data_IF_352998021679
#
_entry.id   IF_352998021679
#
_cell.length_a   1.000
_cell.length_b   1.000
_cell.length_c   1.000
_cell.angle_alpha   90.00
_cell.angle_beta   90.00
_cell.angle_gamma   90.00
#
_symmetry.space_group_name_H-M   'P 1'
#
loop_
_entity.id
_entity.type
_entity.pdbx_description
1 polymer ?
#
# COMPACT_ATOMS: atom_id res chain seq x y z
N UNK A 1 4.43 -3.26 -22.41
CA UNK A 1 4.44 -5.00 -22.41
C UNK A 1 4.04 -4.83 -21.18
N UNK A 2 2.86 -5.73 -21.31
CA UNK A 2 1.26 -5.80 -20.14
C UNK A 2 2.43 -6.03 -18.32
N UNK A 3 1.79 -5.53 -17.37
CA UNK A 3 2.16 -5.27 -16.64
C UNK A 3 2.10 -6.45 -15.98
N UNK A 4 3.25 -6.79 -14.93
CA UNK A 4 3.64 -8.21 -14.47
C UNK A 4 4.37 -8.07 -13.16
N UNK A 5 4.71 -9.01 -12.30
CA UNK A 5 5.07 -9.13 -11.08
C UNK A 5 6.57 -8.63 -11.36
N UNK A 6 7.35 -8.18 -10.74
CA UNK A 6 9.05 -7.52 -10.25
C UNK A 6 9.23 -7.94 -9.36
N UNK A 7 10.63 -7.48 -8.89
CA UNK A 7 11.51 -7.85 -7.70
C UNK A 7 10.62 -7.74 -6.26
N UNK A 8 9.26 -6.60 -6.18
CA UNK A 8 8.46 -6.14 -5.31
C UNK A 8 7.32 -5.69 -6.09
N UNK A 9 6.06 -6.66 -6.18
CA UNK A 9 5.16 -5.86 -6.14
C UNK A 9 4.66 -6.12 -8.03
N UNK A 10 3.62 -5.88 -8.65
CA UNK A 10 3.08 -6.07 -9.56
C UNK A 10 3.61 -4.28 -10.02
N UNK A 11 4.45 -4.58 -11.17
CA UNK A 11 4.40 -2.69 -12.21
C UNK A 11 4.22 -2.66 -13.99
N UNK A 12 4.11 -1.51 -14.28
CA UNK A 12 3.21 -1.43 -15.64
C UNK A 12 3.08 0.17 -15.71
N UNK A 13 3.16 0.39 -16.97
CA UNK A 13 3.07 1.41 -18.00
C UNK A 13 1.71 1.91 -17.04
N UNK A 14 1.34 3.36 -16.98
CA UNK A 14 0.12 4.09 -16.09
C UNK A 14 -1.55 3.56 -17.00
N UNK A 15 -1.03 3.41 -18.38
CA UNK A 15 -1.96 3.55 -19.34
C UNK A 15 -2.24 1.95 -19.41
N UNK A 16 -1.18 1.09 -18.96
CA UNK A 16 -1.22 -0.44 -19.16
C UNK A 16 -2.40 -0.68 -17.54
N UNK A 17 -2.29 0.17 -16.26
CA UNK A 17 -2.76 -0.14 -15.09
C UNK A 17 -4.10 0.00 -15.08
N UNK A 18 -5.03 -0.34 -16.24
CA UNK A 18 -6.28 -0.17 -15.95
C UNK A 18 -7.16 -0.63 -15.29
N UNK A 19 -8.24 -0.39 -14.51
CA UNK A 19 -8.75 -0.43 -13.67
C UNK A 19 -9.50 -2.31 -13.89
N UNK A 20 -9.89 -2.72 -15.18
CA UNK A 20 -10.28 -4.02 -15.03
C UNK A 20 -8.59 -5.14 -14.54
N UNK A 21 -7.83 -4.59 -15.15
CA UNK A 21 -6.21 -5.50 -14.66
C UNK A 21 -6.32 -5.35 -13.23
N UNK A 22 -6.05 -4.10 -12.97
CA UNK A 22 -6.29 -3.53 -11.56
C UNK A 22 -7.15 -4.53 -10.48
N UNK A 23 -8.42 -4.28 -11.22
CA UNK A 23 -9.46 -5.30 -10.38
C UNK A 23 -9.58 -6.98 -10.30
N UNK A 24 -8.28 -6.75 -11.82
CA UNK A 24 -8.16 -8.76 -11.90
C UNK A 24 -7.31 -9.19 -10.63
N UNK A 25 -5.89 -8.74 -10.68
CA UNK A 25 -5.38 -8.61 -9.55
C UNK A 25 -5.63 -8.45 -7.92
N UNK A 26 -6.53 -7.47 -7.34
CA UNK A 26 -7.20 -7.04 -6.14
C UNK A 26 -8.10 -8.51 -6.09
N UNK A 27 -9.03 -9.03 -7.08
CA UNK A 27 -9.71 -9.83 -6.29
C UNK A 27 -9.16 -11.46 -6.52
N UNK A 28 -8.09 -11.65 -7.99
CA UNK A 28 -6.96 -12.76 -7.23
C UNK A 28 -6.09 -12.95 -6.07
N UNK A 29 -5.73 -11.94 -5.29
CA UNK A 29 -5.10 -11.74 -4.37
C UNK A 29 -6.49 -11.79 -3.26
N UNK A 30 -7.38 -11.01 -3.23
CA UNK A 30 -8.64 -11.75 -1.81
C UNK A 30 -8.88 -12.89 -2.08
N UNK A 31 -9.01 -13.39 -3.62
CA UNK A 31 -9.21 -15.01 -3.26
C UNK A 31 -8.18 -15.86 -2.63
N UNK A 32 -7.21 -15.43 -3.11
CA UNK A 32 -5.67 -16.90 -2.75
C UNK A 32 -5.09 -16.27 -1.54
N UNK A 33 -4.81 -15.22 -0.87
CA UNK A 33 -4.04 -14.80 0.12
C UNK A 33 -5.07 -14.02 1.26
N UNK A 34 -4.33 -14.61 2.39
CA UNK A 34 -4.96 -14.22 3.93
C UNK A 34 -4.71 -12.83 4.13
N UNK A 35 -6.07 -12.33 4.06
CA UNK A 35 -5.99 -10.79 4.26
C UNK A 35 -6.68 -10.26 5.93
N UNK A 36 -6.97 -11.72 6.43
CA UNK A 36 -7.92 -11.29 7.63
C UNK A 36 -9.03 -10.42 7.43
N UNK A 37 -9.51 -10.49 6.32
CA UNK A 37 -11.02 -9.94 6.08
C UNK A 37 -11.17 -8.46 6.12
N UNK A 38 -9.90 -8.13 6.17
CA UNK A 38 -9.53 -6.27 5.90
C UNK A 38 -8.45 -6.02 4.96
N UNK A 39 -8.85 -4.74 4.25
CA UNK A 39 -7.66 -4.28 3.51
C UNK A 39 -6.77 -2.86 3.97
N UNK A 40 -5.70 -2.78 3.97
CA UNK A 40 -5.05 -1.42 4.25
C UNK A 40 -4.94 -0.56 2.71
N UNK A 41 -4.99 0.03 2.17
CA UNK A 41 -5.18 0.67 1.36
C UNK A 41 -4.24 2.01 1.34
N UNK A 42 -2.58 2.41 0.71
CA UNK A 42 -2.13 3.47 0.90
C UNK A 42 -1.46 3.79 -0.54
N UNK A 43 -1.20 5.18 -0.36
CA UNK A 43 -0.41 5.43 -1.72
C UNK A 43 0.51 6.33 -1.78
N UNK A 44 1.38 6.31 -3.13
CA UNK A 44 2.59 7.51 -2.96
C UNK A 44 1.92 8.99 -3.77
N UNK A 45 2.37 10.13 -4.01
CA UNK A 45 2.13 11.30 -4.51
C UNK A 45 2.04 11.55 -6.04
N UNK A 46 2.71 9.72 -6.53
CA UNK A 46 2.43 9.95 -8.06
C UNK A 46 1.25 10.65 -8.63
N UNK A 47 0.47 11.38 -9.82
CA UNK A 47 -0.71 12.05 -10.59
C UNK A 47 -1.31 10.37 -10.48
N UNK A 48 -0.91 9.22 -11.16
CA UNK A 48 -1.33 8.04 -11.70
C UNK A 48 -2.15 7.67 -10.15
N UNK A 49 -1.68 7.36 -9.19
CA UNK A 49 -1.63 7.01 -8.20
C UNK A 49 -3.10 7.36 -7.48
N UNK A 50 -3.55 8.18 -7.35
CA UNK A 50 -5.40 8.29 -6.68
C UNK A 50 -6.22 7.68 -7.61
N UNK A 51 -6.15 7.47 -9.01
CA UNK A 51 -7.30 6.83 -9.90
C UNK A 51 -6.84 5.09 -9.49
N UNK A 52 -5.91 4.89 -9.63
CA UNK A 52 -5.76 3.38 -9.30
C UNK A 52 -5.77 2.94 -7.85
N UNK A 53 -5.68 4.00 -6.92
CA UNK A 53 -6.22 3.65 -5.27
C UNK A 53 -7.38 3.13 -5.61
N UNK A 54 -8.27 4.06 -6.33
CA UNK A 54 -9.88 3.86 -6.45
C UNK A 54 -10.35 2.57 -7.12
N UNK A 55 -9.57 2.51 -7.77
CA UNK A 55 -9.82 0.66 -8.95
C UNK A 55 -9.51 -0.30 -7.99
N UNK A 56 -8.30 0.15 -7.01
CA UNK A 56 -8.19 -1.32 -5.60
C UNK A 56 -9.32 -1.21 -4.43
N UNK A 57 -9.95 -0.08 -4.01
CA UNK A 57 -10.81 0.03 -2.83
C UNK A 57 -11.95 -0.04 -3.47
N UNK A 58 -12.38 -0.27 -4.95
CA UNK A 58 -13.70 -0.47 -5.54
C UNK A 58 -13.69 -2.42 -5.53
N UNK A 59 -12.44 -2.60 -6.22
CA UNK A 59 -12.26 -4.23 -6.74
C UNK A 59 -12.37 -4.76 -5.15
N UNK A 60 -11.62 -4.53 -3.77
CA UNK A 60 -11.30 -4.81 -3.23
C UNK A 60 -12.76 -4.91 -1.87
N UNK A 61 -13.50 -3.78 -2.35
CA UNK A 61 -14.63 -4.07 -1.09
C UNK A 61 -15.75 -4.49 -2.03
N UNK A 62 -15.94 -4.94 -3.58
CA UNK A 62 -16.65 -5.87 -4.18
C UNK A 62 -16.49 -7.22 -3.81
N UNK A 63 -15.23 -7.68 -3.72
CA UNK A 63 -14.43 -8.89 -2.81
C UNK A 63 -15.16 -9.09 -1.49
N UNK A 64 -15.66 -8.03 -1.06
CA UNK A 64 -16.10 -8.31 0.39
C UNK A 64 -14.99 -8.05 1.28
N UNK A 65 -14.17 -7.08 0.97
CA UNK A 65 -13.16 -6.85 2.23
C UNK A 65 -13.25 -5.68 2.67
N UNK A 66 -13.34 -5.13 3.90
CA UNK A 66 -13.25 -4.17 4.74
C UNK A 66 -12.27 -3.51 4.42
N UNK A 67 -12.20 -1.84 3.75
CA UNK A 67 -11.28 -0.98 3.16
C UNK A 67 -10.84 0.02 4.25
N UNK A 68 -9.54 -0.51 4.74
CA UNK A 68 -8.93 0.73 5.63
C UNK A 68 -7.83 1.84 4.75
N UNK A 69 -8.79 2.97 4.60
CA UNK A 69 -7.63 4.13 4.12
C UNK A 69 -6.68 4.57 4.56
N UNK A 70 -5.44 4.09 4.04
CA UNK A 70 -4.14 4.65 5.08
C UNK A 70 -3.68 6.38 4.37
N UNK A 71 -4.65 6.63 3.36
CA UNK A 71 -4.49 7.89 2.54
C UNK A 71 -2.47 8.26 1.98
N UNK A 72 -2.25 9.58 1.94
CA UNK A 72 -0.93 9.36 1.11
C UNK A 72 0.28 8.97 2.30
N UNK A 73 1.13 8.03 2.17
CA UNK A 73 2.16 7.70 3.71
C UNK A 73 2.85 6.79 2.60
N UNK A 74 4.32 6.67 3.11
CA UNK A 74 5.17 5.72 2.80
C UNK A 74 5.05 4.24 3.19
N UNK A 75 5.63 3.22 2.13
CA UNK A 75 5.09 2.25 2.30
C UNK A 75 5.87 1.07 3.57
N UNK A 76 6.54 1.81 4.50
CA UNK A 76 6.73 1.00 5.82
C UNK A 76 5.95 1.72 6.50
N UNK A 77 4.94 2.98 6.31
CA UNK A 77 3.84 3.34 7.56
C UNK A 77 2.63 2.50 7.13
N UNK A 78 1.93 2.15 5.92
CA UNK A 78 1.28 1.12 5.42
C UNK A 78 1.43 -0.21 6.10
N UNK A 79 2.99 -0.91 6.07
CA UNK A 79 2.92 -1.99 5.93
C UNK A 79 2.82 -2.10 7.89
N UNK A 80 3.64 -1.26 8.98
CA UNK A 80 3.02 -1.23 9.77
C UNK A 80 1.91 -1.53 10.19
N UNK A 81 1.17 -0.40 9.57
CA UNK A 81 -0.34 0.01 10.43
C UNK A 81 -1.16 -1.82 10.14
N UNK A 82 -0.68 -2.37 8.48
CA UNK A 82 -1.18 -3.67 8.35
C UNK A 82 -0.58 -4.83 9.03
N UNK A 83 0.65 -4.54 9.57
CA UNK A 83 0.90 -5.74 10.72
C UNK A 83 0.09 -5.72 12.43
N UNK A 84 0.40 -4.70 12.64
CA UNK A 84 -0.09 -4.05 13.81
C UNK A 84 -1.81 -4.26 14.25
N UNK A 85 -2.54 -4.31 12.71
CA UNK A 85 -4.30 -4.70 12.40
C UNK A 85 -4.22 -6.09 12.32
N UNK A 86 -3.13 -6.60 12.38
CA UNK A 86 -3.38 -8.64 11.46
C UNK A 86 -3.74 -8.36 10.38
N UNK A 87 -3.89 -7.48 9.23
CA UNK A 87 -4.35 -7.77 8.45
C UNK A 87 -3.37 -7.27 7.17
N UNK A 88 -4.07 -7.55 5.39
CA UNK A 88 -3.60 -7.00 4.39
C UNK A 88 -3.43 -6.00 4.01
N UNK A 89 -2.79 -5.77 3.02
CA UNK A 89 -2.55 -4.36 2.41
C UNK A 89 -1.56 -4.14 0.71
N UNK A 90 -2.33 -2.88 0.47
CA UNK A 90 -1.97 -2.91 -0.89
C UNK A 90 -1.62 -1.13 -0.72
N UNK A 91 -0.61 -1.24 -1.65
CA UNK A 91 0.43 -0.01 -1.69
C UNK A 91 0.45 0.51 -3.20
N UNK A 92 -0.32 1.44 -3.93
CA UNK A 92 -0.10 1.96 -4.90
C UNK A 92 1.11 3.20 -4.77
N UNK A 93 2.10 2.60 -5.54
CA UNK A 93 3.50 2.78 -5.85
C UNK A 93 4.31 3.20 -6.81
N UNK A 94 5.26 3.55 -7.74
CA UNK A 94 5.79 3.67 -8.77
C UNK A 94 7.18 3.11 -7.86
N UNK A 95 7.48 3.83 -6.57
CA UNK A 95 8.65 3.57 -5.81
C UNK A 95 9.73 4.71 -6.53
N UNK A 96 10.53 4.11 -7.03
CA UNK A 96 11.75 4.83 -8.00
C UNK A 96 12.30 4.59 -9.67
N UNK A 97 10.96 4.28 -10.37
CA UNK A 97 10.68 3.77 -11.72
C UNK A 97 10.54 5.17 -11.96
N UNK A 98 10.52 5.35 -13.64
CA UNK A 98 10.01 6.24 -14.03
C UNK A 98 8.00 7.07 -14.12
N UNK A 99 8.61 8.37 -14.08
CA UNK A 99 7.22 8.73 -13.54
C UNK A 99 5.93 7.94 -14.75
N UNK A 100 6.15 7.70 -15.87
CA UNK A 100 5.22 6.82 -16.77
C UNK A 100 4.91 5.63 -16.30
N UNK A 101 4.93 5.27 -14.82
CA UNK A 101 5.05 3.77 -14.13
C UNK A 101 4.24 3.89 -12.76
N UNK A 102 3.85 2.87 -12.29
CA UNK A 102 3.24 2.85 -11.57
C UNK A 102 3.27 1.30 -10.79
N UNK A 103 2.83 0.86 -9.91
CA UNK A 103 2.44 -0.64 -9.40
C UNK A 103 1.69 -0.93 -8.12
N UNK A 104 1.97 -2.25 -7.94
CA UNK A 104 0.75 -2.30 -6.53
C UNK A 104 1.71 -3.27 -5.76
N UNK A 105 1.83 -2.68 -4.61
CA UNK A 105 2.80 -3.97 -3.57
C UNK A 105 1.70 -4.74 -2.80
N UNK A 106 1.99 -5.98 -2.27
CA UNK A 106 0.95 -6.46 -1.75
C UNK A 106 1.26 -7.38 -0.49
N UNK A 107 0.66 -6.88 0.71
CA UNK A 107 0.87 -7.75 1.69
C UNK A 107 -0.03 -8.43 2.12
N UNK A 108 -0.19 -9.74 2.77
CA UNK A 108 -0.87 -10.27 3.40
C UNK A 108 -0.93 -10.81 5.18
N UNK A 109 -1.07 -10.95 5.85
CA UNK A 109 -1.15 -11.02 7.05
C UNK A 109 -0.05 -11.22 7.83
N UNK A 110 0.83 -12.12 6.99
CA UNK A 110 1.96 -12.58 7.24
C UNK A 110 2.99 -11.27 6.82
N UNK A 111 2.69 -10.46 5.88
CA UNK A 111 3.73 -9.29 5.43
C UNK A 111 3.65 -9.48 3.84
N UNK A 112 4.99 -9.15 3.31
CA UNK A 112 5.17 -9.07 1.81
C UNK A 112 4.85 -10.21 1.19
N UNK A 113 4.13 -10.03 0.12
CA UNK A 113 3.29 -11.53 -0.40
C UNK A 113 5.14 -12.15 -1.41
N UNK A 114 5.27 -13.54 -1.25
CA UNK A 114 5.91 -14.26 -1.57
C UNK A 114 6.00 -14.83 -3.13
N UNK A 115 6.92 -15.73 -3.70
CA UNK A 115 6.86 -15.99 -5.31
C UNK A 115 5.80 -16.75 -5.43
N UNK A 116 5.50 -17.54 -4.03
CA UNK A 116 4.62 -18.46 -4.17
C UNK A 116 2.97 -18.09 -4.36
N UNK A 117 2.79 -16.81 -3.54
CA UNK A 117 1.51 -16.28 -3.54
C UNK A 117 1.66 -15.15 -4.90
N UNK A 118 2.51 -14.59 -5.10
CA UNK A 118 2.31 -14.52 -6.77
C UNK A 118 1.88 -15.16 -7.93
N UNK A 119 2.65 -16.49 -7.36
CA UNK A 119 1.77 -17.50 -8.66
C UNK A 119 0.92 -17.76 -8.43
N UNK A 120 -0.25 -18.06 -7.45
CA UNK A 120 -1.16 -17.90 -6.62
C UNK A 120 -2.61 -17.04 -7.56
N UNK A 121 -1.81 -15.96 -7.31
CA UNK A 121 -2.55 -14.57 -7.42
C UNK A 121 -2.41 -14.78 -9.32
N UNK A 122 -1.48 -15.11 -9.32
CA UNK A 122 -1.20 -14.89 -11.20
C UNK A 122 -2.09 -16.16 -11.51
N UNK A 123 -2.27 -17.56 -11.24
CA UNK A 123 -3.38 -18.15 -11.66
C UNK A 123 -4.49 -17.92 -11.62
N UNK A 124 -4.84 -17.08 -10.93
CA UNK A 124 -6.40 -16.80 -10.44
C UNK A 124 -6.77 -15.84 -11.03
N UNK A 125 -6.69 -14.65 -11.85
CA UNK A 125 -6.29 -13.80 -12.61
C UNK A 125 -7.71 -14.39 -13.87
N UNK A 126 -8.67 -13.61 -13.55
CA UNK A 126 -10.16 -14.17 -15.09
C UNK A 126 -10.89 -15.20 -14.00
N UNK A 127 -10.43 -15.99 -13.21
CA UNK A 127 -10.94 -16.97 -12.40
C UNK A 127 -11.29 -16.55 -11.19
N UNK A 128 -11.27 -15.77 -10.17
CA UNK A 128 -11.58 -14.97 -9.40
C UNK A 128 -12.71 -14.39 -9.37
N UNK A 129 -13.78 -14.91 -8.34
CA UNK A 129 -15.63 -14.72 -8.37
C UNK A 129 -15.57 -13.14 -8.49
N UNK A 130 -16.15 -12.67 -9.44
CA UNK A 130 -17.08 -11.12 -9.35
C UNK A 130 -17.89 -11.21 -8.50
N UNK A 131 -17.61 -11.06 -6.62
CA UNK A 131 -18.47 -10.60 -5.70
C UNK A 131 -19.34 -9.39 -5.69
N UNK A 132 -20.42 -9.03 -5.50
CA UNK A 132 -20.80 -7.63 -5.92
C UNK A 132 -21.52 -7.74 -4.38
N UNK A 133 -20.60 -7.36 -3.42
CA UNK A 133 -20.52 -7.00 -1.97
C UNK A 133 -19.69 -5.83 -1.98
N UNK A 134 -21.11 -4.59 -1.30
CA UNK A 134 -20.28 -3.46 -0.58
C UNK A 134 -19.60 -3.27 0.91
N UNK A 135 -18.43 -3.36 0.75
CA UNK A 135 -18.19 -3.96 2.26
C UNK A 135 -17.93 -2.31 2.51
N UNK A 136 -17.51 -2.15 3.94
CA UNK A 136 -17.43 -0.66 4.82
C UNK A 136 -15.98 -0.19 3.85
N UNK A 137 -15.77 1.05 4.25
CA UNK A 137 -14.69 1.53 3.74
C UNK A 137 -14.66 2.98 5.20
N UNK A 138 -13.00 2.39 5.87
CA UNK A 138 -12.58 3.76 6.86
C UNK A 138 -11.72 4.43 6.60
N UNK A 139 -11.37 5.66 7.12
CA UNK A 139 -10.07 6.34 7.56
C UNK A 139 -9.40 5.79 8.47
N UNK A 140 -7.97 5.72 8.42
CA UNK A 140 -7.14 5.31 9.35
C UNK A 140 -5.89 6.37 9.95
N UNK A 141 -5.68 5.94 11.55
CA UNK A 141 -4.56 7.06 12.03
C UNK A 141 -2.90 6.41 11.60
N UNK A 142 -3.46 5.95 10.58
CA UNK A 142 -1.34 5.07 10.05
C UNK A 142 -0.35 5.43 10.04
N UNK A 143 -0.56 7.14 9.30
CA UNK A 143 0.20 8.31 9.50
C UNK A 143 0.57 8.83 11.15
N UNK A 144 0.10 9.16 12.15
CA UNK A 144 0.12 9.25 13.49
C UNK A 144 0.73 8.01 14.06
N UNK A 145 0.12 6.85 13.86
CA UNK A 145 1.09 5.95 14.73
C UNK A 145 2.10 5.45 14.04
N UNK A 146 2.76 5.93 12.85
CA UNK A 146 4.08 5.85 12.53
C UNK A 146 5.05 6.43 12.86
N UNK A 147 4.77 7.81 12.99
CA UNK A 147 5.01 9.06 13.67
C UNK A 147 5.72 8.50 15.47
N UNK A 148 4.56 8.36 16.19
CA UNK A 148 4.82 7.67 17.54
C UNK A 148 4.98 6.47 17.58
N UNK A 149 5.67 6.24 16.56
CA UNK A 149 6.68 4.87 16.94
C UNK A 149 7.88 5.00 17.28
N UNK A 150 8.16 5.96 16.32
CA UNK A 150 9.75 6.36 16.56
C UNK A 150 9.65 7.66 17.57
N UNK A 151 8.83 8.25 17.95
CA UNK A 151 9.01 8.72 19.74
C UNK A 151 9.02 7.71 20.62
N UNK A 152 8.08 7.01 20.87
CA UNK A 152 7.80 5.92 21.49
C UNK A 152 9.36 5.19 21.67
N UNK A 153 9.87 4.62 20.04
CA UNK A 153 11.27 4.23 20.62
C UNK A 153 12.42 5.00 21.04
N UNK A 154 12.49 6.22 20.80
CA UNK A 154 13.74 6.74 21.09
C UNK A 154 13.38 8.00 21.95
N UNK A 155 12.60 8.60 22.57
CA UNK A 155 12.23 9.33 23.35
C UNK A 155 12.85 11.17 22.32
N UNK A 156 12.01 12.02 23.01
CA UNK A 156 12.20 13.46 22.21
C UNK A 156 13.50 13.92 23.24
N UNK A 157 14.85 13.25 23.22
CA UNK A 157 16.00 13.91 23.42
C UNK A 157 17.24 13.03 22.30
N UNK A 158 16.65 12.14 21.73
CA UNK A 158 17.73 11.38 20.96
C UNK A 158 18.68 11.67 20.10
N UNK A 159 17.77 13.33 19.29
CA UNK A 159 18.67 13.87 18.44
C UNK A 159 19.15 15.10 19.29
N UNK A 160 19.19 14.96 20.56
CA UNK A 160 19.67 16.39 20.77
C UNK A 160 21.00 16.93 21.04
N UNK A 161 21.37 17.93 20.02
CA UNK A 161 22.58 18.32 19.99
C UNK A 161 22.88 18.49 18.44
N UNK A 162 22.56 17.18 17.76
CA UNK A 162 22.14 16.76 16.37
C UNK A 162 21.79 18.03 15.37
N UNK A 163 22.54 18.09 14.26
CA UNK A 163 21.86 18.77 12.89
C UNK A 163 21.90 17.68 12.18
N UNK A 164 20.75 17.66 11.87
CA UNK A 164 19.80 16.68 10.45
C UNK A 164 19.78 17.66 9.60
N UNK A 165 20.33 17.26 8.27
CA UNK A 165 19.71 17.25 6.95
C UNK A 165 18.57 17.23 6.54
N UNK A 166 17.66 17.11 5.44
CA UNK A 166 16.93 16.45 4.92
C UNK A 166 16.21 16.87 3.36
N UNK A 167 16.58 16.09 2.50
CA UNK A 167 16.33 16.87 1.12
C UNK A 167 14.63 15.89 1.30
N UNK A 168 14.38 16.70 0.78
CA UNK A 168 12.72 16.26 1.02
C UNK A 168 11.85 15.77 -0.10
N UNK A 169 12.85 16.59 -1.42
CA UNK A 169 11.74 16.03 -2.99
C UNK A 169 10.35 16.00 -2.96
N UNK A 170 9.85 14.89 -3.61
CA UNK A 170 8.74 14.75 -4.05
C UNK A 170 7.74 12.94 -3.43
N UNK A 171 9.17 13.31 -1.79
CA UNK A 171 8.74 11.66 -1.67
C UNK A 171 6.96 11.38 -0.57
N UNK A 172 6.74 10.23 -0.52
CA UNK A 172 5.01 10.65 0.32
C UNK A 172 5.60 10.67 2.01
N UNK A 173 6.57 10.26 2.16
CA UNK A 173 6.87 9.79 3.54
C UNK A 173 7.51 11.17 4.13
N UNK A 174 8.07 12.58 3.31
CA UNK A 174 8.72 13.58 3.40
C UNK A 174 8.05 14.68 4.69
N UNK A 175 7.03 14.74 4.92
CA UNK A 175 6.59 15.44 5.93
C UNK A 175 6.30 14.88 7.21
N UNK A 176 6.09 13.42 6.97
CA UNK A 176 6.28 12.36 8.02
C UNK A 176 7.52 12.11 9.15
N UNK A 177 8.61 12.00 8.03
CA UNK A 177 9.95 12.06 8.79
C UNK A 177 10.72 13.78 9.49
N UNK A 178 10.04 15.10 8.69
CA UNK A 178 10.16 15.99 9.10
C UNK A 178 9.49 16.15 10.62
N UNK A 179 8.42 15.96 11.02
CA UNK A 179 7.63 15.70 11.94
C UNK A 179 8.23 14.48 13.10
N UNK A 180 9.07 13.66 12.79
CA UNK A 180 9.69 12.25 13.44
C UNK A 180 10.89 12.91 13.91
N UNK A 181 11.66 13.75 13.09
CA UNK A 181 12.83 14.38 13.61
C UNK A 181 12.75 15.52 14.38
N UNK A 182 11.53 16.10 14.21
CA UNK A 182 11.11 17.16 15.11
C UNK A 182 10.59 16.58 16.81
N UNK A 183 10.43 15.87 16.40
CA UNK A 183 10.18 15.04 17.90
C UNK A 183 11.05 13.96 18.72
N UNK A 184 11.85 14.11 18.13
CA UNK A 184 13.52 13.37 18.42
C UNK A 184 14.36 14.24 19.28
#
# INVERSE_FOLDING_TARGET
MAPKFGTSGLRGLVDELTDDLVSGYIRAFAATCDTGGQLCVGRDVRPSSPGITRAVVQAASKAGLTILECGILPTPALALEAQTRGVGAVMVTGSHIPADRNGLKFYTVAGEITKDDETRITAALGEAPKKDMAAPVFDTPASEQFVDRFRSAYGPTALSGRRVGVFTHSAAGRDLLLRILADL
#
